data_IF_763466738954
#
_entry.id   IF_763466738954
#
_cell.length_a   1.000
_cell.length_b   1.000
_cell.length_c   1.000
_cell.angle_alpha   90.00
_cell.angle_beta   90.00
_cell.angle_gamma   90.00
#
_symmetry.space_group_name_H-M   'P 1'
#
loop_
_entity.id
_entity.type
_entity.pdbx_description
1 polymer ?
#
# COMPACT_ATOMS: atom_id res chain seq x y z
N UNK A 1 -16.18 -16.67 -12.38
CA UNK A 1 -16.36 -16.14 -11.00
C UNK A 1 -16.96 -14.71 -11.37
N UNK A 2 -17.67 -14.39 -10.28
CA UNK A 2 -18.46 -13.11 -10.83
C UNK A 2 -17.36 -11.76 -11.29
N UNK A 3 -16.82 -11.61 -11.04
CA UNK A 3 -15.02 -10.56 -11.00
C UNK A 3 -14.86 -10.50 -12.53
N UNK A 4 -14.63 -11.64 -13.00
CA UNK A 4 -14.45 -12.01 -14.35
C UNK A 4 -15.61 -11.22 -15.41
N UNK A 5 -16.83 -11.87 -14.91
CA UNK A 5 -17.84 -11.05 -15.62
C UNK A 5 -18.35 -9.76 -15.32
N UNK A 6 -17.97 -9.10 -14.24
CA UNK A 6 -18.18 -7.85 -13.89
C UNK A 6 -17.09 -6.83 -14.51
N UNK A 7 -16.13 -7.47 -15.73
CA UNK A 7 -14.77 -6.67 -16.11
C UNK A 7 -13.69 -6.30 -14.95
N UNK A 8 -13.74 -6.82 -13.86
CA UNK A 8 -12.74 -6.50 -13.42
C UNK A 8 -11.76 -7.09 -12.99
N UNK A 9 -11.55 -8.24 -13.12
CA UNK A 9 -10.29 -9.17 -12.93
C UNK A 9 -10.87 -10.20 -14.20
N UNK A 10 -9.92 -10.03 -15.35
CA UNK A 10 -9.98 -11.07 -16.33
C UNK A 10 -9.45 -12.39 -16.22
N UNK A 11 -8.79 -12.71 -15.27
CA UNK A 11 -8.11 -13.98 -15.26
C UNK A 11 -8.09 -14.16 -13.28
N UNK A 12 -8.79 -14.12 -12.49
CA UNK A 12 -9.21 -13.99 -11.19
C UNK A 12 -8.61 -15.92 -10.88
N UNK A 13 -8.50 -16.78 -11.87
CA UNK A 13 -8.09 -18.14 -11.52
C UNK A 13 -6.81 -18.04 -11.25
N UNK A 14 -5.60 -17.41 -11.69
CA UNK A 14 -4.30 -16.91 -11.82
C UNK A 14 -4.23 -16.88 -10.26
N UNK A 15 -4.74 -16.84 -9.16
CA UNK A 15 -4.48 -15.99 -7.64
C UNK A 15 -3.91 -17.61 -7.23
N UNK A 16 -4.51 -18.84 -8.16
CA UNK A 16 -3.88 -20.06 -7.40
C UNK A 16 -2.43 -20.23 -8.11
N UNK A 17 -1.88 -19.60 -8.44
CA UNK A 17 -0.49 -20.03 -9.21
C UNK A 17 0.15 -19.23 -8.31
N UNK A 18 -0.08 -18.52 -7.48
CA UNK A 18 1.07 -17.46 -6.44
C UNK A 18 1.27 -18.13 -5.22
N UNK A 19 2.14 -17.98 -4.05
CA UNK A 19 2.51 -18.51 -3.08
C UNK A 19 2.80 -17.07 -2.34
N UNK A 20 2.70 -16.84 -1.26
CA UNK A 20 2.64 -15.76 -0.54
C UNK A 20 3.71 -16.22 0.89
N UNK A 21 4.75 -15.59 1.81
CA UNK A 21 5.14 -15.56 2.60
C UNK A 21 4.47 -14.96 3.78
N UNK A 22 4.00 -15.17 4.66
CA UNK A 22 3.23 -14.06 6.08
C UNK A 22 4.48 -14.03 7.11
N UNK A 23 4.64 -13.40 7.72
CA UNK A 23 5.94 -13.27 8.77
C UNK A 23 4.96 -12.81 10.06
N UNK A 24 4.33 -13.40 10.94
CA UNK A 24 3.44 -12.77 12.10
C UNK A 24 2.63 -13.04 12.08
N UNK A 25 1.66 -14.34 12.33
CA UNK A 25 0.68 -14.67 12.09
C UNK A 25 -0.40 -14.29 13.65
N UNK A 26 -0.09 -13.04 13.65
CA UNK A 26 -0.58 -11.90 15.06
C UNK A 26 -2.30 -11.31 14.92
N UNK A 27 -2.65 -10.60 14.76
CA UNK A 27 -3.64 -9.77 14.73
C UNK A 27 -4.09 -9.55 13.24
N UNK A 28 -3.04 -8.79 12.63
CA UNK A 28 -3.45 -8.21 11.11
C UNK A 28 -3.33 -9.76 10.06
N UNK A 29 -1.68 -10.61 10.59
CA UNK A 29 -1.23 -11.44 9.66
C UNK A 29 -2.46 -12.81 9.91
N UNK A 30 -3.27 -13.04 10.93
CA UNK A 30 -3.89 -14.13 10.45
C UNK A 30 -5.22 -13.82 9.79
N UNK A 31 -6.02 -12.50 9.81
CA UNK A 31 -7.12 -12.06 9.09
C UNK A 31 -6.21 -12.00 7.78
N UNK A 32 -4.86 -11.57 7.46
CA UNK A 32 -4.41 -11.44 6.03
C UNK A 32 -4.40 -12.75 5.52
N UNK A 33 -3.82 -13.68 6.38
CA UNK A 33 -4.07 -15.58 5.91
C UNK A 33 -5.57 -15.95 5.85
N UNK A 34 -6.24 -15.44 6.35
CA UNK A 34 -7.72 -15.80 6.28
C UNK A 34 -8.39 -15.57 5.06
N UNK A 35 -7.71 -14.31 4.77
CA UNK A 35 -8.72 -13.76 3.72
C UNK A 35 -7.91 -14.06 2.48
N UNK A 36 -6.56 -13.98 2.38
CA UNK A 36 -5.49 -15.09 0.99
C UNK A 36 -6.03 -16.27 0.93
N UNK A 37 -6.57 -17.44 1.81
CA UNK A 37 -7.11 -18.77 2.21
C UNK A 37 -8.62 -18.71 1.57
N UNK A 38 -9.13 -17.79 1.68
CA UNK A 38 -10.53 -17.69 1.13
C UNK A 38 -10.40 -17.23 -0.24
N UNK A 39 -9.62 -16.51 -0.71
CA UNK A 39 -9.22 -15.94 -2.27
C UNK A 39 -8.88 -17.25 -3.17
N UNK A 40 -8.48 -18.23 -2.52
CA UNK A 40 -8.21 -19.33 -3.13
C UNK A 40 -6.48 -19.23 -3.51
N UNK A 41 -5.47 -18.43 -2.40
CA UNK A 41 -3.95 -18.59 -2.80
C UNK A 41 -3.36 -19.58 -3.45
N UNK A 42 -2.39 -19.93 -4.30
CA UNK A 42 -1.78 -21.22 -4.56
C UNK A 42 -1.23 -22.15 -3.19
N UNK A 43 -0.29 -20.67 -2.32
CA UNK A 43 0.46 -21.51 -1.07
C UNK A 43 0.48 -20.41 -0.13
N UNK A 44 0.31 -21.01 1.11
CA UNK A 44 0.81 -19.68 2.18
C UNK A 44 2.24 -20.76 2.76
N UNK A 45 2.64 -19.45 3.06
CA UNK A 45 4.41 -19.75 3.99
C UNK A 45 4.25 -18.85 5.16
N UNK A 46 4.01 -19.77 6.33
CA UNK A 46 3.34 -18.95 7.91
C UNK A 46 4.50 -18.95 8.77
N UNK A 47 5.43 -17.73 9.13
CA UNK A 47 6.70 -18.00 10.12
C UNK A 47 5.96 -17.11 11.42
N UNK A 48 6.04 -17.73 12.46
CA UNK A 48 5.85 -16.93 13.57
C UNK A 48 6.33 -17.86 14.37
N UNK A 49 7.06 -17.16 15.52
CA UNK A 49 7.17 -18.25 16.94
C UNK A 49 6.93 -17.97 18.21
N UNK A 50 5.60 -17.54 18.40
CA UNK A 50 4.75 -17.65 19.42
C UNK A 50 3.80 -18.52 19.61
N UNK A 51 3.02 -18.44 20.80
CA UNK A 51 2.01 -19.42 20.97
C UNK A 51 0.83 -18.48 20.85
N UNK A 52 -0.63 -19.27 20.88
CA UNK A 52 -1.96 -18.77 21.06
C UNK A 52 -2.03 -18.79 22.69
N UNK A 53 -2.38 -17.30 22.93
CA UNK A 53 -2.31 -17.13 24.22
C UNK A 53 -4.13 -16.37 24.34
N UNK A 54 -4.62 -16.85 25.68
CA UNK A 54 -6.02 -16.10 25.74
C UNK A 54 -6.07 -14.54 25.85
N UNK A 55 -4.53 -13.76 26.13
CA UNK A 55 -4.56 -12.58 26.37
C UNK A 55 -5.43 -11.92 24.56
N UNK A 56 -4.74 -13.23 23.73
CA UNK A 56 -5.00 -12.58 21.98
C UNK A 56 -6.41 -13.08 21.69
N UNK A 57 -7.62 -13.12 22.72
CA UNK A 57 -9.49 -13.41 22.03
C UNK A 57 -9.59 -12.00 21.73
N UNK A 58 -9.18 -10.96 22.59
CA UNK A 58 -9.97 -9.76 21.66
C UNK A 58 -9.11 -9.03 20.66
N UNK A 59 -8.94 -10.09 19.72
CA UNK A 59 -8.79 -10.03 18.41
C UNK A 59 -9.24 -10.92 17.58
N UNK A 60 -9.03 -11.04 16.51
CA UNK A 60 -10.03 -11.67 15.01
C UNK A 60 -9.38 -13.16 15.47
N UNK A 61 -9.99 -14.49 14.43
CA UNK A 61 -9.26 -15.16 14.15
C UNK A 61 -9.26 -16.44 14.86
N UNK A 62 -7.97 -16.34 15.80
CA UNK A 62 -8.00 -17.64 17.00
C UNK A 62 -9.07 -17.67 17.77
N UNK A 63 -9.23 -19.26 18.47
CA UNK A 63 -10.10 -19.72 19.30
C UNK A 63 -9.81 -19.90 20.56
N UNK A 64 -10.41 -19.68 21.89
CA UNK A 64 -10.39 -20.04 23.38
C UNK A 64 -9.55 -21.60 23.34
N UNK A 65 -10.03 -22.23 22.70
CA UNK A 65 -9.47 -23.73 22.57
C UNK A 65 -8.01 -24.01 21.94
N UNK A 66 -7.68 -23.01 21.15
CA UNK A 66 -6.38 -23.22 20.16
C UNK A 66 -5.09 -22.86 21.33
N UNK A 67 -5.53 -22.55 22.69
CA UNK A 67 -4.60 -21.69 23.66
C UNK A 67 -3.79 -22.56 24.40
N UNK A 68 -2.06 -22.24 23.69
CA UNK A 68 -1.23 -22.46 24.22
C UNK A 68 -0.60 -24.05 22.79
N UNK A 69 -1.37 -23.89 21.64
CA UNK A 69 -0.53 -24.36 20.07
C UNK A 69 0.22 -23.26 20.20
N UNK A 70 1.17 -23.28 18.51
CA UNK A 70 2.00 -22.29 18.01
C UNK A 70 1.07 -21.19 17.18
N UNK A 71 0.72 -20.73 16.89
CA UNK A 71 0.23 -19.72 16.31
C UNK A 71 0.49 -19.92 14.76
N UNK A 72 1.33 -20.14 14.34
CA UNK A 72 1.35 -21.16 12.84
C UNK A 72 0.55 -22.70 12.98
N UNK A 73 0.49 -23.39 13.85
CA UNK A 73 0.21 -24.75 13.94
C UNK A 73 -1.14 -24.27 14.22
N UNK A 74 -1.64 -23.74 14.94
CA UNK A 74 -3.13 -23.19 15.21
C UNK A 74 -4.10 -22.84 13.83
N UNK A 75 -3.09 -21.69 13.55
CA UNK A 75 -3.49 -21.04 12.36
C UNK A 75 -3.85 -21.88 10.82
N UNK A 76 -2.58 -22.64 10.99
CA UNK A 76 -2.44 -23.97 9.46
C UNK A 76 -3.99 -25.05 9.67
N UNK A 77 -4.21 -25.30 10.92
CA UNK A 77 -5.34 -26.51 11.57
C UNK A 77 -6.80 -25.69 10.95
N UNK A 78 -7.03 -24.40 11.16
CA UNK A 78 -8.10 -23.28 11.04
C UNK A 78 -7.67 -23.16 9.21
N UNK A 79 -7.23 -22.73 8.24
CA UNK A 79 -7.26 -22.64 7.24
C UNK A 79 -7.25 -23.70 6.35
N UNK A 80 -6.67 -24.75 6.55
CA UNK A 80 -6.50 -25.92 6.27
C UNK A 80 -8.59 -26.43 5.46
N UNK A 81 -8.97 -26.50 6.93
CA UNK A 81 -10.49 -26.45 7.05
C UNK A 81 -11.32 -25.31 6.25
N UNK A 82 -10.67 -24.19 5.96
CA UNK A 82 -11.78 -23.16 5.33
C UNK A 82 -11.71 -23.67 3.94
N UNK A 83 -10.01 -23.42 3.55
CA UNK A 83 -10.12 -24.19 2.06
C UNK A 83 -9.02 -24.87 1.75
N UNK A 84 -9.18 -26.15 1.56
CA UNK A 84 -8.39 -27.51 1.40
C UNK A 84 -7.63 -27.72 0.07
N UNK A 85 -7.97 -26.51 -1.18
CA UNK A 85 -7.19 -26.17 -1.80
C UNK A 85 -6.10 -25.60 -1.48
N UNK A 86 -5.81 -24.62 -0.87
CA UNK A 86 -4.27 -24.23 -0.41
C UNK A 86 -3.67 -25.10 0.07
N UNK A 87 -2.05 -24.83 -0.49
CA UNK A 87 -0.67 -25.48 0.27
C UNK A 87 -0.59 -24.59 1.06
N UNK A 88 0.08 -25.54 2.61
CA UNK A 88 0.44 -24.70 3.74
C UNK A 88 1.32 -24.91 3.96
N UNK A 89 2.80 -24.38 4.11
CA UNK A 89 4.02 -24.10 4.93
C UNK A 89 4.45 -24.21 5.85
N UNK A 90 4.65 -24.22 7.29
CA UNK A 90 4.37 -23.28 8.24
C UNK A 90 5.83 -23.48 9.25
N UNK A 91 6.27 -22.28 9.93
CA UNK A 91 8.25 -22.46 10.30
C UNK A 91 7.41 -22.14 11.90
N UNK A 92 7.65 -22.53 13.17
CA UNK A 92 7.53 -22.35 14.15
C UNK A 92 9.01 -21.56 15.03
N UNK A 93 9.44 -20.84 14.55
CA UNK A 93 10.83 -20.11 14.77
C UNK A 93 11.18 -18.64 14.66
N UNK A 94 11.92 -18.10 15.53
CA UNK A 94 12.17 -16.86 15.45
C UNK A 94 13.31 -16.20 14.07
N UNK A 95 12.90 -15.44 13.26
CA UNK A 95 13.42 -15.47 12.30
C UNK A 95 15.03 -14.57 12.00
N UNK A 96 14.94 -13.81 12.95
CA UNK A 96 15.62 -13.00 13.57
C UNK A 96 16.99 -13.84 14.06
N UNK A 97 17.13 -14.70 14.64
CA UNK A 97 18.15 -15.68 15.16
C UNK A 97 18.95 -16.10 14.12
N UNK A 98 20.63 -15.96 14.05
CA UNK A 98 21.39 -16.81 12.82
C UNK A 98 21.06 -17.71 12.57
N UNK A 99 20.64 -18.63 13.06
CA UNK A 99 20.67 -20.17 12.97
C UNK A 99 19.18 -19.92 11.97
N UNK A 100 18.41 -19.16 11.89
CA UNK A 100 17.14 -19.48 11.65
C UNK A 100 16.83 -18.17 10.49
N UNK A 101 17.50 -17.23 10.43
CA UNK A 101 18.08 -16.24 9.34
C UNK A 101 18.35 -17.45 7.96
N UNK A 102 19.05 -17.63 8.12
CA UNK A 102 19.81 -18.77 6.43
C UNK A 102 18.55 -19.59 6.06
N UNK A 103 17.46 -20.38 7.02
CA UNK A 103 16.20 -20.82 7.05
C UNK A 103 15.61 -20.25 6.25
N UNK A 104 15.06 -18.80 6.79
CA UNK A 104 13.91 -18.07 6.73
C UNK A 104 14.23 -17.50 4.78
N UNK A 105 15.74 -17.22 4.43
CA UNK A 105 15.57 -16.52 3.38
C UNK A 105 15.82 -18.14 2.30
N UNK A 106 16.28 -19.15 2.74
CA UNK A 106 15.92 -20.58 2.14
C UNK A 106 14.75 -20.71 1.45
N UNK A 107 13.56 -20.36 2.24
CA UNK A 107 12.34 -20.47 2.32
C UNK A 107 11.66 -19.64 1.54
N UNK A 108 12.28 -18.37 1.46
CA UNK A 108 11.36 -17.50 0.40
C UNK A 108 12.21 -17.67 -0.99
N UNK A 109 13.66 -18.12 -0.96
CA UNK A 109 13.57 -18.28 -2.17
C UNK A 109 13.73 -19.71 -2.75
N UNK A 110 13.23 -20.77 -2.44
CA UNK A 110 12.85 -22.22 -3.16
C UNK A 110 11.34 -22.77 -2.28
N UNK A 111 10.52 -22.06 -1.64
CA UNK A 111 9.60 -22.41 -0.76
C UNK A 111 8.52 -21.85 -1.54
N UNK A 112 8.59 -21.76 -3.05
CA UNK A 112 7.20 -20.67 -4.09
C UNK A 112 6.14 -22.28 -4.08
N UNK A 113 5.15 -21.52 -4.92
CA UNK A 113 4.31 -22.94 -5.10
C UNK A 113 4.87 -24.06 -6.04
N UNK A 114 5.75 -24.30 -6.80
CA UNK A 114 6.82 -25.18 -6.81
C UNK A 114 8.16 -25.11 -6.51
N UNK A 115 8.36 -26.14 -5.76
CA UNK A 115 9.64 -25.84 -5.21
C UNK A 115 11.07 -25.70 -5.72
N UNK A 116 11.56 -25.05 -5.00
CA UNK A 116 12.81 -23.91 -5.92
C UNK A 116 12.97 -22.80 -6.65
N UNK A 117 11.31 -22.32 -6.53
CA UNK A 117 11.00 -21.07 -7.42
C UNK A 117 10.93 -20.16 -5.78
N UNK A 118 11.23 -18.83 -5.72
CA UNK A 118 10.88 -17.94 -4.81
C UNK A 118 9.13 -17.80 -4.74
N UNK A 119 8.89 -17.21 -3.33
CA UNK A 119 7.41 -16.76 -3.34
C UNK A 119 7.26 -15.30 -4.14
N UNK A 120 6.11 -15.57 -4.29
CA UNK A 120 5.80 -14.07 -5.07
C UNK A 120 5.74 -12.57 -4.37
N UNK A 121 5.13 -13.12 -3.03
CA UNK A 121 5.34 -11.79 -2.23
C UNK A 121 5.53 -12.08 -0.81
N UNK A 122 6.37 -11.64 0.08
CA UNK A 122 6.37 -11.62 1.23
C UNK A 122 5.50 -10.60 1.97
N UNK A 123 4.69 -10.96 3.22
CA UNK A 123 3.73 -9.70 4.16
C UNK A 123 4.51 -9.79 5.38
N UNK A 124 4.94 -8.61 5.95
CA UNK A 124 4.84 -8.59 7.17
C UNK A 124 4.07 -7.98 7.73
N UNK A 125 4.02 -8.92 9.06
CA UNK A 125 2.58 -8.55 9.70
C UNK A 125 3.23 -8.55 11.07
N UNK A 126 4.27 -8.49 11.61
CA UNK A 126 5.20 -8.40 12.91
C UNK A 126 5.20 -7.22 13.52
N UNK A 127 5.41 -7.29 14.83
CA UNK A 127 4.98 -5.83 16.15
C UNK A 127 6.40 -5.40 16.45
N UNK A 128 7.36 -5.68 16.30
CA UNK A 128 8.64 -5.31 16.34
C UNK A 128 9.57 -4.86 14.96
N UNK A 129 10.36 -3.90 15.31
CA UNK A 129 11.97 -3.66 14.43
C UNK A 129 12.74 -4.46 14.46
N UNK A 130 13.33 -5.12 15.03
CA UNK A 130 13.99 -6.04 14.83
C UNK A 130 13.39 -7.22 13.33
N UNK A 131 12.38 -7.69 13.58
CA UNK A 131 12.01 -8.60 12.50
C UNK A 131 11.64 -7.55 11.50
N UNK A 132 11.34 -6.71 11.59
CA UNK A 132 11.12 -5.63 9.76
C UNK A 132 12.27 -5.57 9.36
N UNK A 133 13.58 -5.16 10.30
CA UNK A 133 14.56 -5.01 9.77
C UNK A 133 15.14 -6.58 9.18
N UNK A 134 14.98 -7.37 10.08
CA UNK A 134 15.20 -8.83 9.46
C UNK A 134 15.07 -9.31 8.08
N UNK A 135 13.38 -8.99 8.00
CA UNK A 135 13.04 -9.20 6.86
C UNK A 135 13.60 -8.14 5.62
N UNK A 136 13.81 -7.14 5.88
CA UNK A 136 14.49 -6.05 4.71
C UNK A 136 15.54 -6.14 4.17
N UNK A 137 16.88 -6.64 5.32
CA UNK A 137 17.90 -7.46 4.93
C UNK A 137 17.64 -8.72 4.00
N UNK A 138 16.93 -9.73 4.35
CA UNK A 138 16.96 -11.01 4.07
C UNK A 138 15.92 -10.04 2.36
N UNK A 139 15.31 -9.52 1.81
CA UNK A 139 14.84 -8.89 0.80
C UNK A 139 15.62 -8.53 0.12
N UNK A 140 15.97 -7.06 0.23
CA UNK A 140 17.16 -6.50 -0.17
C UNK A 140 18.04 -7.40 -0.85
N UNK A 141 18.96 -8.61 0.23
CA UNK A 141 19.81 -9.49 -0.36
C UNK A 141 19.36 -10.02 -1.47
N UNK A 142 18.00 -10.71 -1.73
CA UNK A 142 17.43 -11.85 -2.85
C UNK A 142 16.66 -11.43 -3.98
N UNK A 143 16.25 -9.50 -3.95
CA UNK A 143 15.85 -8.82 -4.47
C UNK A 143 14.23 -9.26 -4.50
N UNK A 144 13.62 -9.73 -3.65
CA UNK A 144 12.19 -9.86 -3.63
C UNK A 144 11.32 -8.39 -3.14
N UNK A 145 10.09 -8.73 -3.87
CA UNK A 145 9.40 -7.83 -3.76
C UNK A 145 8.54 -8.24 -1.86
N UNK A 146 8.16 -7.51 -1.38
CA UNK A 146 7.91 -7.93 -0.11
C UNK A 146 6.56 -6.10 0.31
N UNK A 147 5.52 -6.66 0.84
CA UNK A 147 5.00 -5.51 1.90
C UNK A 147 4.37 -5.56 3.20
N UNK A 148 4.72 -4.44 3.61
CA UNK A 148 5.13 -4.60 5.34
C UNK A 148 3.34 -3.96 5.63
N UNK A 149 2.82 -4.43 6.68
CA UNK A 149 2.13 -3.42 7.57
C UNK A 149 2.51 -3.21 8.91
N UNK A 150 1.56 -2.27 9.65
CA UNK A 150 1.74 -1.99 10.72
C UNK A 150 0.39 -0.89 11.33
N UNK A 151 0.67 -1.24 12.46
CA UNK A 151 -0.51 -0.92 13.38
C UNK A 151 0.03 -0.47 14.76
N UNK A 152 -0.38 0.99 15.49
CA UNK A 152 0.05 1.94 16.39
C UNK A 152 -0.65 1.32 17.47
N UNK A 153 0.81 1.66 18.49
CA UNK A 153 0.64 0.70 19.79
C UNK A 153 -0.92 1.45 20.72
N UNK A 154 -1.37 2.60 20.14
CA UNK A 154 -2.94 2.85 20.47
C UNK A 154 -3.87 2.63 19.81
N UNK A 155 -3.58 1.29 19.06
CA UNK A 155 -4.60 1.23 17.57
C UNK A 155 -5.67 2.05 16.94
N UNK A 156 -5.43 3.19 17.13
CA UNK A 156 -6.26 4.27 16.02
C UNK A 156 -4.97 4.82 14.59
N UNK A 157 -4.51 3.93 14.81
CA UNK A 157 -3.69 4.20 13.64
C UNK A 157 -2.97 2.86 12.88
N UNK A 158 -2.75 3.09 11.59
CA UNK A 158 -1.83 1.90 10.92
C UNK A 158 -1.78 1.88 9.10
N UNK A 159 -0.79 1.34 8.74
CA UNK A 159 -0.63 1.61 7.31
C UNK A 159 0.00 0.46 6.63
N UNK A 160 -0.22 0.18 5.41
CA UNK A 160 0.55 -0.64 4.20
C UNK A 160 1.41 -0.26 4.16
N UNK A 161 2.81 -0.35 3.37
CA UNK A 161 3.77 -0.11 2.57
C UNK A 161 4.56 -1.48 1.45
N UNK A 162 4.53 -0.84 0.11
CA UNK A 162 5.02 -1.68 -0.90
C UNK A 162 6.32 -1.26 -1.24
N UNK A 163 7.33 -2.56 -0.82
CA UNK A 163 9.15 -2.47 -1.40
C UNK A 163 9.11 -3.18 -2.36
N UNK A 164 9.70 -2.53 -3.57
CA UNK A 164 10.29 -3.28 -4.27
C UNK A 164 12.05 -2.92 -4.24
N UNK A 165 12.65 -3.79 -3.70
CA UNK A 165 14.39 -3.60 -3.53
C UNK A 165 14.38 -2.75 -4.61
N UNK A 166 15.09 -1.57 -4.59
CA UNK A 166 15.67 -0.74 -5.77
C UNK A 166 15.21 0.50 -6.72
N UNK A 167 13.03 0.58 -6.31
CA UNK A 167 12.28 1.32 -7.05
C UNK A 167 11.59 1.68 -6.09
N UNK A 168 11.35 1.14 -4.99
CA UNK A 168 10.86 2.10 -3.53
C UNK A 168 11.37 1.69 -2.71
N UNK A 169 11.31 2.90 -1.52
CA UNK A 169 11.88 2.76 -0.15
C UNK A 169 11.89 1.33 0.43
N UNK A 170 12.75 1.21 0.48
CA UNK A 170 13.31 -0.22 1.58
C UNK A 170 12.86 0.38 3.33
N UNK A 171 12.77 -0.08 4.47
CA UNK A 171 12.37 0.17 5.77
C UNK A 171 13.89 0.82 6.20
N UNK A 172 14.74 0.24 5.76
CA UNK A 172 16.04 0.74 6.27
C UNK A 172 16.50 2.39 5.01
N UNK A 173 15.82 2.90 4.27
CA UNK A 173 15.40 4.10 3.48
C UNK A 173 14.65 4.96 4.46
N UNK A 174 13.63 4.98 5.20
CA UNK A 174 13.50 5.58 6.03
C UNK A 174 13.27 5.26 7.53
N UNK A 175 14.49 4.83 8.28
CA UNK A 175 14.31 4.29 9.62
C UNK A 175 14.01 4.88 10.62
N UNK A 176 12.84 4.69 11.63
CA UNK A 176 12.24 5.24 12.80
C UNK A 176 13.57 5.64 13.54
N UNK A 177 13.48 6.46 14.06
CA UNK A 177 13.98 7.14 15.34
C UNK A 177 15.16 6.17 16.08
N UNK A 178 14.44 5.05 17.22
CA UNK A 178 14.77 4.27 17.43
C UNK A 178 15.89 3.33 16.99
N UNK A 179 15.81 3.02 15.78
CA UNK A 179 16.30 2.02 14.89
C UNK A 179 17.68 3.19 14.65
N UNK A 180 17.37 4.36 13.99
CA UNK A 180 18.35 5.90 13.55
C UNK A 180 19.32 5.60 14.81
N UNK A 181 19.35 5.42 16.02
CA UNK A 181 19.71 6.01 17.27
C UNK A 181 20.20 4.65 17.50
N UNK A 182 20.10 3.71 17.21
CA UNK A 182 20.76 2.41 17.81
C UNK A 182 20.17 2.04 19.35
N UNK A 183 19.00 2.46 19.18
CA UNK A 183 18.30 2.40 21.32
C UNK A 183 17.59 0.69 21.00
N UNK A 184 17.94 0.14 21.88
CA UNK A 184 16.88 -1.37 21.93
C UNK A 184 15.73 -0.90 22.28
N UNK A 185 14.72 -1.46 21.50
CA UNK A 185 13.46 -1.53 21.40
C UNK A 185 12.73 -2.27 22.55
N UNK A 186 13.91 -3.02 23.77
CA UNK A 186 12.85 -3.99 24.51
C UNK A 186 13.21 -2.77 25.83
N UNK A 187 14.21 -1.87 25.47
CA UNK A 187 14.19 -0.96 26.79
C UNK A 187 12.68 0.16 26.85
N UNK A 188 12.14 0.08 26.07
CA UNK A 188 11.01 1.13 25.37
C UNK A 188 9.83 0.37 26.12
N UNK A 189 9.73 -1.43 26.03
CA UNK A 189 8.47 -2.28 26.53
C UNK A 189 8.68 -2.27 28.21
N UNK A 190 7.50 -1.53 28.65
CA UNK A 190 7.59 -1.82 30.28
C UNK A 190 6.90 -3.40 31.04
N UNK A 191 7.48 -4.25 31.36
CA UNK A 191 6.50 -5.32 31.58
C UNK A 191 5.38 -4.64 31.75
N UNK A 192 4.49 -5.98 32.33
CA UNK A 192 2.79 -5.36 32.09
C UNK A 192 2.21 -4.56 31.03
N UNK A 193 2.62 -3.76 30.52
CA UNK A 193 1.84 -3.05 29.22
C UNK A 193 2.02 -3.87 28.32
N UNK A 194 0.66 -4.16 27.94
CA UNK A 194 0.45 -4.52 26.42
C UNK A 194 -0.35 -3.25 25.61
N UNK A 195 0.39 -3.30 24.21
CA UNK A 195 -0.05 -2.43 22.92
C UNK A 195 -1.68 -2.57 23.26
N UNK A 196 -2.18 -1.60 23.13
CA UNK A 196 -3.31 -1.70 22.60
C UNK A 196 -3.72 -1.96 21.40
N UNK A 197 -4.92 -2.98 20.92
CA UNK A 197 -5.30 -3.81 20.39
C UNK A 197 -6.70 -3.38 19.99
N UNK A 198 -7.54 -3.06 18.80
CA UNK A 198 -8.68 -2.64 18.37
C UNK A 198 -8.55 -4.07 17.23
N UNK A 199 -9.38 -5.24 17.45
CA UNK A 199 -9.94 -5.64 16.14
C UNK A 199 -10.64 -5.21 14.65
N UNK A 200 -11.00 -4.14 15.09
CA UNK A 200 -11.33 -3.20 13.67
C UNK A 200 -10.36 -2.70 13.28
N UNK A 201 -9.43 -1.81 13.60
CA UNK A 201 -7.97 -1.34 13.42
C UNK A 201 -7.10 -2.71 12.47
N UNK A 202 -7.12 -3.44 13.47
CA UNK A 202 -6.26 -4.88 12.78
C UNK A 202 -7.31 -5.47 11.61
N UNK A 203 -8.83 -5.51 11.15
CA UNK A 203 -9.31 -5.99 10.28
C UNK A 203 -9.26 -4.71 9.07
N UNK A 204 -9.20 -3.22 9.63
CA UNK A 204 -8.74 -2.27 8.67
C UNK A 204 -7.58 -2.81 7.71
N UNK A 205 -6.57 -2.91 8.65
CA UNK A 205 -5.34 -3.11 7.84
C UNK A 205 -5.09 -3.99 7.09
N UNK A 206 -5.30 -5.22 7.48
CA UNK A 206 -5.38 -6.65 6.93
C UNK A 206 -6.11 -6.45 5.85
N UNK A 207 -7.57 -6.05 5.31
CA UNK A 207 -8.42 -5.69 4.39
C UNK A 207 -7.54 -5.08 3.29
N UNK A 208 -6.85 -3.87 3.39
CA UNK A 208 -6.25 -3.09 2.82
C UNK A 208 -4.42 -3.88 2.38
N UNK A 209 -4.39 -4.62 3.13
CA UNK A 209 -2.98 -4.85 2.46
C UNK A 209 -2.93 -6.13 1.69
N UNK A 210 -4.51 -7.02 1.90
CA UNK A 210 -5.09 -7.95 0.91
C UNK A 210 -5.39 -7.70 -0.28
N UNK A 211 -6.20 -6.34 -0.20
CA UNK A 211 -6.56 -5.60 -1.46
C UNK A 211 -5.44 -5.26 -2.11
N UNK A 212 -4.17 -4.63 -1.46
CA UNK A 212 -3.58 -4.45 -2.38
C UNK A 212 -2.43 -5.36 -3.15
N UNK A 213 -2.24 -6.61 -2.28
CA UNK A 213 -2.11 -8.04 -2.82
C UNK A 213 -2.43 -8.66 -3.88
N UNK A 214 -3.97 -8.29 -3.73
CA UNK A 214 -4.77 -8.93 -4.98
C UNK A 214 -4.36 -7.78 -5.97
N UNK A 215 -4.50 -6.40 -6.07
CA UNK A 215 -4.41 -6.01 -7.04
C UNK A 215 -2.62 -6.01 -7.59
N UNK A 216 -1.66 -6.10 -6.99
CA UNK A 216 -0.72 -6.05 -7.47
C UNK A 216 -0.63 -7.54 -7.96
N UNK A 217 -0.60 -8.77 -7.66
CA UNK A 217 -0.43 -10.55 -8.61
C UNK A 217 -1.31 -10.57 -9.71
N UNK A 218 -2.54 -9.87 -9.76
CA UNK A 218 -4.00 -10.21 -10.29
C UNK A 218 -4.15 -8.86 -11.50
N UNK A 219 -2.89 -7.93 -11.36
CA UNK A 219 -2.90 -6.99 -11.96
C UNK A 219 -4.12 -5.80 -12.25
N UNK A 220 -4.82 -5.96 -11.82
CA UNK A 220 -5.89 -4.55 -11.26
C UNK A 220 -6.00 -3.50 -10.80
N UNK A 221 -6.86 -2.52 -11.21
CA UNK A 221 -6.68 -0.83 -10.15
C UNK A 221 -5.54 -0.44 -10.00
N UNK A 222 -5.46 0.56 -9.23
CA UNK A 222 -4.07 0.89 -9.00
C UNK A 222 -3.50 0.28 -7.47
N UNK A 223 -2.02 -0.30 -7.68
CA UNK A 223 -1.35 -0.54 -6.75
C UNK A 223 -0.61 0.12 -5.96
N UNK A 224 -0.72 0.80 -4.41
CA UNK A 224 -0.45 1.70 -3.49
C UNK A 224 0.75 1.36 -3.16
N UNK A 225 2.06 2.12 -3.22
CA UNK A 225 3.39 1.79 -2.30
C UNK A 225 3.22 2.54 -1.19
N UNK A 226 2.08 3.17 -0.67
CA UNK A 226 2.08 3.67 0.75
C UNK A 226 0.38 3.97 0.67
N UNK A 227 -0.17 3.19 1.85
CA UNK A 227 -1.58 3.66 2.25
C UNK A 227 -1.22 3.60 3.69
N UNK A 228 -1.69 4.51 4.14
CA UNK A 228 -1.93 5.32 5.58
C UNK A 228 -3.59 4.49 6.20
N UNK A 229 -3.70 4.86 7.46
CA UNK A 229 -5.32 4.67 7.89
C UNK A 229 -4.98 5.32 9.55
N UNK A 230 -5.90 6.45 9.65
CA UNK A 230 -5.81 7.29 10.76
C UNK A 230 -7.61 7.23 11.16
N UNK A 231 -7.59 6.25 11.92
CA UNK A 231 -9.04 6.07 12.56
C UNK A 231 -9.98 7.02 13.31
N UNK A 232 -9.22 8.11 13.86
CA UNK A 232 -9.43 9.13 14.55
C UNK A 232 -10.60 10.30 13.75
N UNK A 233 -9.66 10.14 12.14
CA UNK A 233 -10.27 11.52 11.47
C UNK A 233 -10.48 10.24 9.86
N UNK A 234 -10.84 9.55 9.75
CA UNK A 234 -11.41 8.63 8.83
C UNK A 234 -10.11 9.02 7.76
N UNK A 235 -8.99 9.02 7.61
CA UNK A 235 -8.51 9.38 6.57
C UNK A 235 -7.22 8.71 6.16
N UNK A 236 -7.32 8.89 4.93
CA UNK A 236 -6.63 7.58 4.27
C UNK A 236 -5.27 8.20 2.96
N UNK A 237 -4.33 8.60 3.83
CA UNK A 237 -3.24 9.03 3.18
C UNK A 237 -2.87 8.25 1.98
N UNK A 238 -2.55 8.55 0.91
CA UNK A 238 -1.38 7.61 0.13
C UNK A 238 -0.20 8.12 -0.29
N UNK A 239 0.61 7.71 -0.78
CA UNK A 239 2.15 8.34 -0.74
C UNK A 239 3.17 7.21 -1.57
N UNK A 240 3.73 7.86 -2.33
CA UNK A 240 5.33 6.92 -3.25
C UNK A 240 6.65 7.70 -2.80
N UNK A 241 7.15 6.59 -1.69
CA UNK A 241 8.25 6.82 -0.65
C UNK A 241 9.72 6.30 -2.05
N UNK A 242 10.13 6.94 -1.93
CA UNK A 242 11.43 6.49 -3.55
C UNK A 242 12.54 6.15 -2.41
N UNK A 243 13.18 4.90 -2.80
CA UNK A 243 14.86 4.62 -2.24
C UNK A 243 15.87 6.03 -1.67
N UNK A 244 16.29 5.51 -0.76
CA UNK A 244 17.07 6.86 -0.44
C UNK A 244 18.94 6.24 -1.14
N UNK A 245 19.48 7.06 -2.12
CA UNK A 245 20.87 6.89 -2.77
C UNK A 245 21.66 6.48 -1.38
N UNK A 246 21.99 7.28 -0.39
CA UNK A 246 22.78 6.88 0.72
C UNK A 246 22.17 5.75 1.63
N UNK A 247 21.17 5.05 1.52
CA UNK A 247 20.50 3.93 2.64
C UNK A 247 21.74 3.34 2.97
N UNK A 248 21.71 2.57 4.68
CA UNK A 248 22.59 2.07 5.27
C UNK A 248 22.85 0.42 4.69
N UNK A 249 21.84 0.09 4.01
CA UNK A 249 21.39 -1.39 3.54
C UNK A 249 22.24 -0.85 2.25
N UNK A 250 23.83 -1.36 1.94
CA UNK A 250 24.22 -1.74 1.10
C UNK A 250 23.89 -2.83 -0.43
N UNK A 251 23.46 -3.53 -0.10
CA UNK A 251 22.00 -4.46 -0.99
C UNK A 251 20.97 -3.46 -1.38
N UNK A 252 20.34 -2.40 -0.55
CA UNK A 252 19.32 -2.23 -0.94
C UNK A 252 20.36 -1.17 -2.46
N UNK A 253 21.37 0.20 -1.77
CA UNK A 253 22.35 0.68 -3.01
C UNK A 253 22.39 -0.19 -4.58
N UNK A 254 22.71 -1.54 -3.90
CA UNK A 254 22.95 -2.54 -5.35
C UNK A 254 21.59 -2.43 -5.76
N UNK A 255 20.55 -2.69 -5.60
CA UNK A 255 19.24 -2.77 -6.11
C UNK A 255 19.21 -1.52 -6.60
N UNK A 256 19.26 -0.45 -6.20
CA UNK A 256 18.64 0.81 -7.12
C UNK A 256 19.52 0.99 -7.93
N UNK A 257 20.70 0.11 -8.23
CA UNK A 257 21.76 0.63 -9.51
C UNK A 257 21.21 -0.52 -10.60
N UNK A 258 20.98 -1.33 -10.02
CA UNK A 258 19.87 -2.58 -10.68
C UNK A 258 19.20 -2.38 -11.67
N UNK A 259 17.86 -1.69 -10.47
CA UNK A 259 16.73 -0.86 -11.27
C UNK A 259 16.87 0.08 -11.83
N UNK A 260 17.94 0.93 -12.26
CA UNK A 260 17.89 2.29 -13.08
C UNK A 260 18.80 1.57 -14.09
N UNK A 261 19.53 0.82 -14.21
CA UNK A 261 20.13 0.07 -15.83
C UNK A 261 18.79 -0.93 -15.80
N UNK A 262 17.92 -1.67 -15.28
CA UNK A 262 16.58 -2.07 -16.34
C UNK A 262 15.72 -1.03 -16.60
N UNK A 263 15.47 0.20 -16.13
CA UNK A 263 14.82 0.76 -16.52
C UNK A 263 15.13 1.74 -18.09
N UNK A 264 16.80 2.03 -17.49
CA UNK A 264 17.44 2.75 -18.94
C UNK A 264 17.21 1.74 -20.32
N UNK A 265 17.17 -0.02 -20.09
CA UNK A 265 17.25 -0.58 -21.06
C UNK A 265 15.79 -0.93 -21.74
N UNK A 266 14.66 -0.19 -21.24
CA UNK A 266 13.18 -0.61 -21.28
C UNK A 266 13.06 0.54 -22.43
N UNK A 267 12.67 0.00 -23.78
CA UNK A 267 12.08 0.75 -24.64
C UNK A 267 10.85 2.03 -24.19
N UNK A 268 11.40 3.51 -24.74
CA UNK A 268 10.00 4.48 -23.95
C UNK A 268 9.07 4.13 -24.36
N UNK A 269 7.74 3.15 -24.01
CA UNK A 269 6.31 3.48 -23.82
C UNK A 269 5.99 5.17 -24.18
N UNK A 270 5.40 5.32 -25.17
CA UNK A 270 4.44 6.57 -24.99
C UNK A 270 3.69 6.02 -24.40
N UNK A 271 2.60 6.14 -23.53
CA UNK A 271 1.51 5.91 -22.92
C UNK A 271 0.45 6.84 -23.69
N UNK A 272 -0.21 5.78 -24.82
CA UNK A 272 -1.38 6.12 -25.05
C UNK A 272 -2.58 6.23 -24.70
N UNK A 273 -2.65 7.29 -23.82
CA UNK A 273 -4.76 6.84 -23.50
C UNK A 273 -5.18 7.15 -24.52
N UNK A 274 -6.14 5.67 -24.62
CA UNK A 274 -7.05 5.13 -25.13
C UNK A 274 -8.43 5.74 -24.64
N UNK A 275 -8.62 7.09 -24.82
CA UNK A 275 -9.75 7.17 -24.53
C UNK A 275 -11.04 6.40 -24.86
N UNK A 276 -11.88 5.73 -23.84
CA UNK A 276 -12.68 4.44 -23.93
C UNK A 276 -14.05 5.34 -24.18
N UNK A 277 -14.68 6.06 -25.90
CA UNK A 277 -15.64 6.65 -25.98
C UNK A 277 -16.68 5.63 -25.14
N UNK A 278 -17.47 6.35 -24.11
CA UNK A 278 -18.94 6.16 -23.81
C UNK A 278 -20.35 5.92 -24.67
N UNK A 279 -20.51 4.72 -24.93
CA UNK A 279 -21.34 4.79 -25.70
C UNK A 279 -23.18 4.59 -24.78
N UNK A 280 -24.13 5.58 -25.30
CA UNK A 280 -25.07 5.39 -24.51
C UNK A 280 -26.35 3.98 -24.94
N UNK A 281 -26.37 2.78 -24.45
CA UNK A 281 -27.36 1.93 -25.25
C UNK A 281 -29.09 2.60 -25.39
N UNK A 282 -29.53 4.18 -24.95
CA UNK A 282 -30.42 4.96 -25.15
C UNK A 282 -30.35 6.52 -24.88
N UNK A 283 -30.58 7.58 -25.72
CA UNK A 283 -30.43 8.51 -25.35
C UNK A 283 -31.42 9.27 -26.15
N UNK A 284 -33.15 9.05 -25.80
CA UNK A 284 -34.04 9.32 -26.18
C UNK A 284 -34.66 10.90 -26.36
N UNK A 285 -33.59 11.54 -25.19
CA UNK A 285 -33.81 13.14 -24.99
C UNK A 285 -32.52 14.28 -25.86
N UNK A 286 -32.06 13.56 -25.97
CA UNK A 286 -30.72 14.55 -26.80
C UNK A 286 -29.33 14.93 -25.92
N UNK A 287 -29.62 13.86 -25.13
CA UNK A 287 -28.08 14.94 -24.59
C UNK A 287 -27.26 15.03 -24.93
N UNK A 288 -26.73 16.15 -24.72
CA UNK A 288 -25.43 16.12 -25.53
C UNK A 288 -24.26 16.42 -24.28
N UNK A 289 -23.32 15.89 -24.46
CA UNK A 289 -21.89 16.01 -23.49
C UNK A 289 -21.40 17.00 -23.99
N UNK A 290 -21.43 18.66 -23.11
CA UNK A 290 -21.52 20.12 -23.44
C UNK A 290 -19.74 19.62 -22.82
N UNK A 291 -18.71 19.96 -23.55
CA UNK A 291 -17.22 19.99 -23.02
C UNK A 291 -17.49 21.55 -22.09
N UNK A 292 -17.05 21.46 -21.25
CA UNK A 292 -16.69 22.40 -20.33
C UNK A 292 -16.70 23.86 -20.14
N UNK A 293 -18.17 24.75 -20.38
CA UNK A 293 -18.62 25.66 -20.95
C UNK A 293 -17.59 26.40 -20.43
N UNK A 294 -17.47 27.41 -22.04
CA UNK A 294 -16.89 28.69 -21.86
C UNK A 294 -17.78 30.05 -20.59
N UNK A 295 -16.99 30.61 -20.30
CA UNK A 295 -17.34 31.87 -19.71
C UNK A 295 -18.95 32.37 -20.51
N UNK A 296 -18.45 32.70 -21.80
CA UNK A 296 -19.27 33.52 -23.13
C UNK A 296 -20.80 32.27 -22.96
N UNK A 297 -20.59 30.92 -22.76
CA UNK A 297 -21.84 29.88 -23.47
C UNK A 297 -22.69 30.48 -21.87
N UNK A 298 -22.06 30.31 -20.54
CA UNK A 298 -22.82 30.98 -19.54
C UNK A 298 -23.73 31.78 -19.86
N UNK A 299 -23.38 33.12 -20.02
CA UNK A 299 -23.77 34.49 -20.63
C UNK A 299 -24.58 33.91 -21.53
N UNK A 300 -24.65 33.29 -22.52
CA UNK A 300 -25.62 33.31 -23.64
C UNK A 300 -27.26 32.45 -23.01
N UNK A 301 -26.73 31.34 -21.78
CA UNK A 301 -27.67 30.69 -21.57
C UNK A 301 -28.70 31.53 -20.33
N UNK A 302 -27.95 32.47 -19.70
CA UNK A 302 -28.70 33.59 -19.43
C UNK A 302 -29.83 34.54 -20.40
N UNK A 303 -30.93 33.88 -20.29
CA UNK A 303 -32.06 34.80 -21.33
C UNK A 303 -32.08 36.22 -21.37
N UNK A 304 -32.22 37.05 -22.22
CA UNK A 304 -32.89 38.94 -22.38
C UNK A 304 -32.79 39.21 -20.77
N UNK A 305 -32.00 40.12 -20.32
CA UNK A 305 -32.40 40.69 -18.96
C UNK A 305 -33.55 41.29 -18.94
N UNK A 306 -34.79 41.39 -18.25
CA UNK A 306 -35.75 42.21 -18.34
C UNK A 306 -35.44 43.53 -18.16
N UNK A 307 -36.10 44.42 -18.66
CA UNK A 307 -35.74 46.28 -18.57
C UNK A 307 -36.74 46.20 -17.01
N UNK A 308 -35.90 46.34 -15.72
CA UNK A 308 -36.42 46.07 -14.80
C UNK A 308 -36.67 47.64 -13.68
N UNK A 309 -37.49 48.04 -12.93
CA UNK A 309 -37.39 49.31 -12.34
C UNK A 309 -36.46 49.16 -11.06
N UNK A 310 -36.09 50.27 -10.85
CA UNK A 310 -34.75 50.53 -10.09
C UNK A 310 -35.29 49.51 -8.47
N UNK A 311 -34.42 48.85 -8.20
CA UNK A 311 -34.50 48.01 -6.79
C UNK A 311 -35.36 46.47 -6.96
N UNK A 312 -35.56 46.04 -8.31
CA UNK A 312 -36.23 44.72 -8.35
C UNK A 312 -35.11 43.90 -8.88
N UNK A 313 -34.64 42.64 -8.37
CA UNK A 313 -33.98 41.88 -9.15
C UNK A 313 -34.83 40.10 -9.29
N UNK A 314 -34.03 39.41 -9.93
CA UNK A 314 -34.65 38.44 -10.59
C UNK A 314 -33.81 37.22 -9.42
N UNK A 315 -34.51 36.13 -9.52
CA UNK A 315 -34.00 35.17 -7.67
C UNK A 315 -32.82 34.34 -8.35
N UNK A 316 -32.36 34.83 -9.79
CA UNK A 316 -31.14 33.97 -10.09
C UNK A 316 -30.39 34.41 -10.81
N UNK A 317 -30.32 36.13 -10.33
CA UNK A 317 -29.16 36.92 -10.70
C UNK A 317 -27.60 36.12 -10.46
N UNK A 318 -26.48 36.34 -11.26
CA UNK A 318 -25.32 35.83 -10.95
C UNK A 318 -24.96 37.38 -10.25
N UNK A 319 -24.15 37.56 -9.14
CA UNK A 319 -23.77 38.69 -9.01
C UNK A 319 -22.65 38.99 -9.55
N UNK A 320 -22.67 40.65 -10.27
CA UNK A 320 -21.57 40.86 -10.65
C UNK A 320 -20.56 40.91 -10.13
N UNK A 321 -19.28 39.58 -10.36
CA UNK A 321 -17.74 40.01 -9.84
C UNK A 321 -17.71 41.97 -9.61
N UNK A 322 -17.47 42.10 -8.96
CA UNK A 322 -16.97 43.80 -8.12
C UNK A 322 -15.54 43.18 -9.16
N UNK A 323 -14.93 44.06 -9.79
CA UNK A 323 -13.53 44.39 -9.99
C UNK A 323 -12.70 44.66 -9.04
N UNK A 324 -12.63 44.53 -7.35
CA UNK A 324 -11.62 44.49 -6.60
C UNK A 324 -10.17 43.88 -7.63
N UNK A 325 -9.59 44.83 -7.70
CA UNK A 325 -8.39 44.53 -8.31
C UNK A 325 -7.47 43.88 -7.38
N UNK A 326 -7.64 42.87 -6.36
CA UNK A 326 -6.52 42.10 -6.03
C UNK A 326 -5.59 41.62 -7.36
N UNK A 327 -4.21 41.99 -7.33
CA UNK A 327 -3.15 41.89 -8.31
C UNK A 327 -3.05 39.84 -8.13
N UNK A 328 -3.41 39.60 -9.24
CA UNK A 328 -2.74 38.11 -9.21
C UNK A 328 -1.14 38.01 -9.77
N UNK A 329 -0.16 37.81 -8.41
CA UNK A 329 1.07 37.71 -8.75
C UNK A 329 1.18 36.19 -9.71
N UNK A 330 1.20 36.36 -10.89
CA UNK A 330 1.52 35.22 -11.45
C UNK A 330 2.99 35.26 -12.14
N UNK A 331 3.86 34.52 -11.65
CA UNK A 331 5.38 34.67 -11.91
C UNK A 331 5.56 34.26 -13.43
N UNK A 332 6.06 35.11 -14.46
CA UNK A 332 6.09 35.71 -15.28
C UNK A 332 7.43 34.43 -15.56
N UNK A 333 7.45 33.12 -15.84
CA UNK A 333 8.92 32.28 -16.78
C UNK A 333 9.70 33.35 -17.32
N UNK A 334 10.81 34.36 -16.93
CA UNK A 334 11.20 35.47 -17.57
C UNK A 334 12.67 34.86 -18.49
N UNK A 335 12.63 33.19 -18.25
CA UNK A 335 13.78 32.95 -19.49
C UNK A 335 15.26 33.26 -19.35
N UNK A 336 15.58 33.86 -18.39
CA UNK A 336 17.16 33.68 -17.49
C UNK A 336 17.36 32.66 -16.84
N UNK A 337 18.78 32.53 -17.03
CA UNK A 337 19.45 31.29 -16.25
C UNK A 337 19.86 31.23 -14.87
N UNK A 338 19.74 30.78 -14.21
CA UNK A 338 20.50 30.67 -12.46
C UNK A 338 21.40 31.36 -12.71
N UNK A 339 22.43 31.03 -13.41
CA UNK A 339 23.86 31.80 -13.35
C UNK A 339 23.86 33.35 -14.13
N UNK A 340 22.94 33.80 -14.86
CA UNK A 340 22.73 35.07 -14.90
C UNK A 340 22.30 36.08 -13.97
N UNK A 341 20.92 35.52 -13.54
CA UNK A 341 20.56 36.15 -11.44
C UNK A 341 21.87 35.81 -10.60
N UNK A 342 22.62 34.66 -10.44
CA UNK A 342 23.99 35.26 -9.40
C UNK A 342 24.74 36.13 -9.95
N UNK A 343 24.83 36.30 -11.37
CA UNK A 343 26.00 37.41 -11.67
C UNK A 343 25.11 39.04 -11.75
N UNK A 344 24.36 39.29 -11.60
CA UNK A 344 23.71 40.54 -11.15
C UNK A 344 23.24 40.67 -9.44
N UNK A 345 23.50 39.79 -8.95
CA UNK A 345 23.27 40.19 -7.68
C UNK A 345 24.67 40.54 -6.77
N UNK A 346 25.86 39.49 -8.05
CA UNK A 346 27.33 40.20 -7.19
C UNK A 346 27.62 41.82 -7.97
N UNK A 347 26.49 42.15 -8.56
CA UNK A 347 27.03 43.85 -8.94
C UNK A 347 25.95 44.50 -8.07
N UNK A 348 25.09 44.29 -6.75
CA UNK A 348 24.43 44.88 -6.69
C UNK A 348 25.12 45.10 -5.19
#
# INVERSE_FOLDING_TARGET
MALKRMGIVSDYEKIRTFAVAIVGVGGVGSVTAEMLTRCGIGKLLLFDYDKVELANMNRLFFQPHQAGLSKVQAAEHTLRNINPDVLFEVHNYNITTVENFERFMNRISNGGLEEGKPVDLVLSCVDNFEARMTINTACNELGQTWMESGVSENAVSGHIQLIIPGESACFACAPPLVVAANIDEKTLKREGVCAASLPTTMGVVAGILVQNVLKFLLNFGTVSFYLGYNAMQDFFPTMSMKPNPQCDDRNCRKQQEEYKKKVAALPTQEVVQEEEEIIHDDNEWGIELVSEVSEEELKNSSGPIPDLPEGITVAYTVPQKQEDSVPEVTVEDSGESLEDLMAKMKNM
#
